data_IF_514027208607
#
_entry.id   IF_514027208607
#
_cell.length_a   1.000
_cell.length_b   1.000
_cell.length_c   1.000
_cell.angle_alpha   90.00
_cell.angle_beta   90.00
_cell.angle_gamma   90.00
#
_symmetry.space_group_name_H-M   'P 1'
#
loop_
_entity.id
_entity.type
_entity.pdbx_description
1 polymer ?
#
# COMPACT_ATOMS: atom_id res chain seq x y z
N UNK A 1 5.14 2.90 10.69
CA UNK A 1 4.36 3.01 9.10
C UNK A 1 3.14 2.17 8.75
N UNK A 2 2.45 2.65 9.29
CA UNK A 2 0.90 1.99 8.91
C UNK A 2 -0.12 2.57 8.51
N UNK A 3 -1.14 1.39 8.06
CA UNK A 3 -2.03 2.15 7.59
C UNK A 3 -3.15 2.68 8.46
N UNK A 4 -4.07 3.37 8.49
CA UNK A 4 -4.94 3.54 9.82
C UNK A 4 -6.31 2.33 9.70
N UNK A 5 -6.82 2.39 11.04
CA UNK A 5 -7.65 1.17 11.23
C UNK A 5 -8.70 0.87 10.55
N UNK A 6 -9.29 2.30 10.43
CA UNK A 6 -10.67 2.50 9.54
C UNK A 6 -10.75 2.72 7.85
N UNK A 7 -9.47 2.42 7.72
CA UNK A 7 -9.29 2.58 6.01
C UNK A 7 -9.60 1.06 5.54
N UNK A 8 -11.16 1.07 4.64
CA UNK A 8 -10.86 -0.34 3.75
C UNK A 8 -10.78 -0.39 2.78
N UNK A 9 -10.07 -1.74 2.29
CA UNK A 9 -9.26 -2.07 0.98
C UNK A 9 -10.07 -3.13 0.43
N UNK A 10 -9.97 -2.97 -0.74
CA UNK A 10 -10.37 -4.21 -1.54
C UNK A 10 -9.47 -5.04 -2.45
N UNK A 11 -9.87 -6.27 -2.83
CA UNK A 11 -9.07 -7.24 -3.44
C UNK A 11 -8.51 -6.32 -5.02
N UNK A 12 -9.32 -5.61 -5.37
CA UNK A 12 -8.93 -4.75 -6.83
C UNK A 12 -8.12 -3.70 -6.58
N UNK A 13 -7.69 -3.12 -5.41
CA UNK A 13 -7.04 -2.22 -5.23
C UNK A 13 -7.72 -0.80 -5.17
N UNK A 14 -9.01 -1.11 -4.49
CA UNK A 14 -9.88 0.01 -3.99
C UNK A 14 -9.42 0.35 -2.46
N UNK A 15 -9.66 1.61 -2.20
CA UNK A 15 -9.50 2.07 -0.82
C UNK A 15 -10.35 2.77 -0.66
N UNK A 16 -10.87 2.57 0.73
CA UNK A 16 -11.86 3.77 1.31
C UNK A 16 -11.71 4.67 2.40
N UNK A 17 -11.53 5.83 2.99
CA UNK A 17 -11.09 6.49 4.13
C UNK A 17 -12.62 7.02 4.21
N UNK A 18 -13.75 5.56 5.35
CA UNK A 18 -14.48 6.70 5.98
C UNK A 18 -14.87 7.91 6.46
N UNK A 19 -13.43 8.47 7.02
CA UNK A 19 -13.59 9.45 8.00
C UNK A 19 -13.78 10.72 6.98
N UNK A 20 -12.90 10.54 5.93
CA UNK A 20 -13.07 11.75 4.87
C UNK A 20 -14.13 11.23 3.98
N UNK A 21 -14.38 10.12 3.83
CA UNK A 21 -15.46 9.64 2.29
C UNK A 21 -14.89 10.19 1.54
N UNK A 22 -13.78 9.90 0.91
CA UNK A 22 -12.97 9.74 0.07
C UNK A 22 -12.33 8.08 -0.42
N UNK A 23 -11.70 8.08 -1.75
CA UNK A 23 -11.46 6.83 -2.07
C UNK A 23 -10.89 6.90 -3.04
N UNK A 24 -9.84 5.93 -3.27
CA UNK A 24 -8.88 5.49 -4.36
C UNK A 24 -9.00 4.14 -4.52
N UNK A 25 -8.39 4.68 -6.21
CA UNK A 25 -8.38 2.91 -6.87
C UNK A 25 -6.78 2.95 -6.88
N UNK A 26 -6.39 1.70 -7.34
CA UNK A 26 -4.72 1.15 -7.90
C UNK A 26 -4.69 -0.22 -8.16
N UNK A 27 -3.94 -0.62 -8.98
CA UNK A 27 -3.69 -1.70 -9.76
C UNK A 27 -3.58 -2.60 -8.68
N UNK A 28 -3.52 -4.09 -9.23
CA UNK A 28 -3.09 -5.25 -8.47
C UNK A 28 -2.25 -5.16 -7.10
N UNK A 29 -0.97 -4.54 -7.68
CA UNK A 29 0.57 -4.42 -6.96
C UNK A 29 0.26 -3.63 -5.75
N UNK A 30 -0.98 -2.57 -5.88
CA UNK A 30 -1.28 -1.43 -4.92
C UNK A 30 -2.24 -2.13 -4.11
N UNK A 31 -2.75 -3.16 -4.53
CA UNK A 31 -3.87 -3.78 -3.62
C UNK A 31 -3.29 -5.15 -2.56
N UNK A 32 -1.96 -5.69 -3.24
CA UNK A 32 -1.43 -6.56 -2.60
C UNK A 32 -0.36 -5.78 -1.17
N UNK A 33 -0.18 -4.66 -2.25
CA UNK A 33 0.72 -4.02 -0.83
C UNK A 33 -0.19 -3.55 0.18
N UNK A 34 -0.93 -2.87 -0.18
CA UNK A 34 -2.33 -2.68 1.21
C UNK A 34 -2.80 -3.59 2.38
N UNK A 35 -2.95 -4.93 1.10
CA UNK A 35 -3.28 -6.24 2.14
C UNK A 35 -2.51 -6.24 2.98
N UNK A 36 -0.86 -6.26 2.45
CA UNK A 36 0.09 -6.79 3.49
C UNK A 36 0.71 -6.05 4.66
N UNK A 37 0.21 -4.62 4.08
CA UNK A 37 0.47 -3.51 5.28
C UNK A 37 -0.82 -3.69 6.82
N UNK A 38 -2.23 -4.11 5.75
CA UNK A 38 -3.26 -4.46 6.99
C UNK A 38 -2.88 -5.64 7.38
N UNK A 39 -2.09 -6.54 7.11
CA UNK A 39 -1.51 -7.31 7.81
C UNK A 39 -0.85 -7.36 8.59
N UNK A 40 -0.22 -6.48 9.01
CA UNK A 40 1.29 -6.03 9.77
C UNK A 40 2.43 -6.51 9.36
N UNK A 41 2.52 -7.02 8.10
CA UNK A 41 3.62 -7.42 7.18
C UNK A 41 5.09 -6.28 7.56
N UNK A 42 5.89 -6.43 7.55
CA UNK A 42 7.00 -5.17 7.82
C UNK A 42 6.93 -4.70 6.17
N UNK A 43 7.79 -3.67 6.52
CA UNK A 43 8.23 -3.22 4.70
C UNK A 43 9.02 -3.91 4.09
N UNK A 44 10.51 -5.09 4.82
CA UNK A 44 11.41 -5.53 3.77
C UNK A 44 10.47 -6.65 3.68
N UNK A 45 9.52 -7.63 4.42
CA UNK A 45 8.62 -8.67 4.21
C UNK A 45 7.50 -8.29 2.66
N UNK A 46 7.22 -7.26 2.82
CA UNK A 46 6.73 -6.74 1.96
C UNK A 46 7.00 -6.77 0.36
N UNK A 47 8.29 -6.12 0.75
CA UNK A 47 9.31 -5.53 -0.36
C UNK A 47 9.81 -7.32 -1.39
N UNK A 48 10.05 -8.21 -0.16
CA UNK A 48 10.42 -9.26 -0.78
C UNK A 48 9.61 -10.31 -1.36
N UNK A 49 8.60 -10.04 -0.59
CA UNK A 49 7.15 -11.01 -1.42
C UNK A 49 6.67 -10.23 -2.75
N UNK A 50 7.21 -9.13 -3.08
CA UNK A 50 7.02 -8.20 -4.60
C UNK A 50 7.84 -9.07 -5.42
N UNK A 51 9.28 -8.76 -4.81
CA UNK A 51 10.28 -9.28 -5.71
C UNK A 51 10.35 -11.16 -6.25
N UNK A 52 9.79 -11.67 -5.33
CA UNK A 52 9.59 -13.30 -5.18
C UNK A 52 8.01 -12.86 -6.34
N UNK A 53 7.19 -12.02 -6.42
CA UNK A 53 5.94 -12.52 -7.20
C UNK A 53 6.18 -11.42 -8.81
N UNK A 54 6.88 -10.54 -8.63
CA UNK A 54 6.83 -9.72 -10.20
C UNK A 54 7.86 -9.94 -10.39
N UNK A 55 8.27 -9.81 -11.56
CA UNK A 55 9.57 -9.41 -12.19
C UNK A 55 9.78 -7.93 -12.31
N UNK A 56 10.35 -7.54 -11.08
CA UNK A 56 10.64 -6.00 -10.81
C UNK A 56 12.20 -5.96 -10.36
N UNK A 57 12.96 -4.76 -10.70
CA UNK A 57 14.47 -4.61 -10.19
C UNK A 57 13.73 -4.04 -8.72
N UNK A 58 15.07 -4.33 -7.90
CA UNK A 58 15.00 -3.88 -6.76
C UNK A 58 15.48 -2.23 -6.72
N UNK A 59 15.51 -1.56 -7.21
CA UNK A 59 15.72 0.10 -7.48
C UNK A 59 14.55 -0.12 -8.47
N UNK A 60 13.39 -0.26 -9.44
CA UNK A 60 12.27 0.49 -9.35
C UNK A 60 11.44 0.15 -8.21
N UNK A 61 11.32 -1.17 -7.30
CA UNK A 61 10.74 -1.47 -6.35
C UNK A 61 10.80 -0.30 -4.88
N UNK A 62 12.03 0.22 -4.88
CA UNK A 62 12.23 0.79 -4.09
C UNK A 62 12.03 2.83 -4.64
N UNK A 63 11.49 2.65 -5.58
CA UNK A 63 11.17 4.23 -6.37
C UNK A 63 10.05 4.56 -5.92
N UNK A 64 9.14 2.80 -6.40
CA UNK A 64 7.82 2.70 -6.44
C UNK A 64 7.05 2.94 -5.40
N UNK A 65 7.85 2.34 -4.09
CA UNK A 65 7.60 2.03 -2.75
C UNK A 65 7.63 4.01 -2.35
N UNK A 66 8.33 4.72 -2.43
CA UNK A 66 8.50 5.95 -1.92
C UNK A 66 7.28 6.47 -2.30
N UNK A 67 7.05 6.28 -3.79
CA UNK A 67 6.29 7.04 -4.27
C UNK A 67 4.34 6.49 -3.69
N UNK A 68 5.03 5.14 -3.54
CA UNK A 68 3.10 5.04 -2.71
C UNK A 68 3.10 5.68 -1.21
N UNK A 69 4.08 5.11 -0.46
CA UNK A 69 4.21 5.64 0.49
C UNK A 69 3.85 7.35 0.68
N UNK A 70 4.51 8.10 -0.53
CA UNK A 70 4.19 9.69 -0.04
C UNK A 70 2.87 9.86 -0.31
N UNK A 71 2.11 9.43 -1.99
CA UNK A 71 0.82 9.35 -1.81
C UNK A 71 0.09 8.70 -1.21
N UNK A 72 -0.06 7.77 -0.09
CA UNK A 72 -0.48 7.65 1.34
C UNK A 72 -0.84 8.37 2.51
N UNK A 73 0.86 9.16 2.53
CA UNK A 73 0.39 10.04 3.20
C UNK A 73 -0.29 11.40 2.97
N UNK A 74 0.13 11.96 2.00
CA UNK A 74 -0.78 12.82 1.46
C UNK A 74 -1.80 12.82 1.25
N UNK A 75 -2.46 11.52 1.46
CA UNK A 75 -4.13 11.19 1.31
C UNK A 75 -4.47 10.53 2.83
N UNK A 76 -4.01 11.49 4.06
CA UNK A 76 -3.72 11.04 5.31
C UNK A 76 -4.41 9.30 5.43
N UNK A 77 -3.79 8.30 4.89
CA UNK A 77 -4.09 7.22 5.04
C UNK A 77 -3.12 6.21 5.93
N UNK A 78 -2.07 7.19 6.30
CA UNK A 78 -0.77 6.18 7.21
C UNK A 78 -1.45 6.70 8.58
N UNK A 79 -1.37 6.03 9.27
CA UNK A 79 -0.95 5.81 10.93
C UNK A 79 0.43 7.13 11.25
N UNK A 80 0.76 8.01 11.87
CA UNK A 80 2.23 8.39 11.65
C UNK A 80 2.09 8.35 13.22
#
# INVERSE_FOLDING_TARGET
MKLKSNIATSENGFIFNPATGDSFSGNGMAAQLLGAMKSGKTEDEIKQDILNRYEVSESQLNRDWDNWMMQLKEANLLEI
#
